data_IF_478303213392
#
_entry.id   IF_478303213392
#
_cell.length_a   1.000
_cell.length_b   1.000
_cell.length_c   1.000
_cell.angle_alpha   90.00
_cell.angle_beta   90.00
_cell.angle_gamma   90.00
#
_symmetry.space_group_name_H-M   'P 1'
#
loop_
_entity.id
_entity.type
_entity.pdbx_description
1 polymer ?
#
# COMPACT_ATOMS: atom_id res chain seq x y z
N UNK A 1 10.69 14.24 -20.51
CA UNK A 1 11.59 14.18 -18.98
C UNK A 1 11.85 12.26 -18.98
N UNK A 2 12.98 12.55 -18.52
CA UNK A 2 13.14 10.41 -18.65
C UNK A 2 13.24 10.28 -17.22
N UNK A 3 11.99 9.66 -17.04
CA UNK A 3 11.53 9.17 -15.33
C UNK A 3 12.43 8.04 -15.27
N UNK A 4 13.04 7.76 -13.92
CA UNK A 4 13.57 6.87 -13.52
C UNK A 4 13.33 6.02 -12.33
N UNK A 5 13.06 4.25 -12.42
CA UNK A 5 12.77 3.76 -11.71
C UNK A 5 14.22 3.49 -10.48
N UNK A 6 13.67 4.12 -9.04
CA UNK A 6 14.87 3.78 -8.35
C UNK A 6 15.06 2.96 -7.52
N UNK A 7 13.93 2.31 -7.18
CA UNK A 7 13.63 1.33 -5.87
C UNK A 7 12.27 0.29 -6.30
N UNK A 8 12.20 -0.99 -6.53
CA UNK A 8 11.17 -1.85 -6.02
C UNK A 8 11.07 -2.59 -5.14
N UNK A 9 9.61 -3.00 -4.69
CA UNK A 9 9.34 -4.28 -3.88
C UNK A 9 7.97 -4.55 -4.53
N UNK A 10 8.17 -6.48 -4.48
CA UNK A 10 7.75 -7.30 -4.42
C UNK A 10 6.98 -8.18 -3.11
N UNK A 11 6.12 -7.70 -2.59
CA UNK A 11 5.58 -8.67 -1.72
C UNK A 11 4.06 -9.65 -1.77
N UNK A 12 4.40 -10.97 -1.51
CA UNK A 12 3.20 -12.42 -1.80
C UNK A 12 2.89 -12.54 -0.11
N UNK A 13 2.14 -13.55 -0.46
CA UNK A 13 2.15 -14.22 1.13
C UNK A 13 3.12 -15.18 1.55
N UNK A 14 4.18 -15.19 0.45
CA UNK A 14 5.01 -16.27 0.67
C UNK A 14 6.43 -15.93 0.83
N UNK A 15 6.61 -14.20 0.15
CA UNK A 15 8.12 -13.91 0.15
C UNK A 15 8.19 -12.32 -0.36
N UNK A 16 8.93 -11.59 0.21
CA UNK A 16 9.08 -10.29 -0.24
C UNK A 16 10.70 -10.16 -0.88
N UNK A 17 10.89 -9.51 -2.10
CA UNK A 17 11.72 -9.27 -2.95
C UNK A 17 12.13 -7.58 -2.82
N UNK A 18 13.18 -7.14 -3.02
CA UNK A 18 13.51 -5.56 -2.67
C UNK A 18 14.66 -5.45 -3.89
N UNK A 19 14.33 -4.59 -5.40
CA UNK A 19 15.03 -4.55 -6.32
C UNK A 19 15.32 -5.99 -6.76
N UNK A 20 14.80 -6.88 -7.13
CA UNK A 20 15.04 -8.13 -7.26
C UNK A 20 15.38 -9.11 -6.40
N UNK A 21 15.59 -8.68 -5.33
CA UNK A 21 16.94 -9.77 -4.23
C UNK A 21 15.20 -10.30 -3.54
N UNK A 22 15.38 -11.51 -3.19
CA UNK A 22 14.18 -12.27 -2.10
C UNK A 22 15.22 -11.84 -0.56
N UNK A 23 14.68 -11.05 0.33
CA UNK A 23 14.94 -10.31 1.06
C UNK A 23 14.34 -11.35 2.69
N UNK A 24 13.33 -11.85 2.40
CA UNK A 24 12.54 -12.53 3.76
C UNK A 24 11.39 -13.53 2.67
N UNK A 25 10.91 -14.54 3.10
CA UNK A 25 10.21 -15.99 3.47
C UNK A 25 9.41 -16.03 4.77
N UNK A 26 8.01 -16.39 4.65
CA UNK A 26 7.20 -16.65 4.99
C UNK A 26 7.52 -17.97 6.35
N UNK A 27 7.49 -17.40 7.03
CA UNK A 27 7.64 -18.72 8.06
C UNK A 27 6.30 -19.15 9.09
N UNK A 28 6.02 -20.51 9.15
CA UNK A 28 4.92 -21.01 9.85
C UNK A 28 5.29 -20.24 11.40
N UNK A 29 3.54 -19.99 11.87
CA UNK A 29 3.28 -19.18 12.89
C UNK A 29 2.26 -17.91 12.15
N UNK A 30 2.21 -16.84 12.83
CA UNK A 30 1.95 -15.65 12.13
C UNK A 30 1.76 -15.18 11.31
N UNK A 31 1.04 -14.15 10.49
CA UNK A 31 0.57 -14.14 9.42
C UNK A 31 1.98 -13.25 9.09
N UNK A 32 2.25 -12.99 7.43
CA UNK A 32 3.65 -13.12 6.78
C UNK A 32 4.24 -11.47 7.55
N UNK A 33 2.60 -10.62 6.67
CA UNK A 33 2.54 -9.42 7.25
C UNK A 33 3.45 -8.83 8.26
N UNK A 34 3.02 -9.61 9.80
CA UNK A 34 2.84 -9.25 10.93
C UNK A 34 4.67 -10.13 11.59
N UNK A 35 5.15 -11.08 10.36
CA UNK A 35 6.40 -11.19 10.50
C UNK A 35 7.47 -10.04 10.20
N UNK A 36 7.17 -9.34 9.30
CA UNK A 36 7.88 -8.28 8.28
C UNK A 36 7.50 -6.99 9.13
N UNK A 37 6.71 -6.72 9.67
CA UNK A 37 6.33 -5.53 10.66
C UNK A 37 7.35 -5.54 12.16
N UNK A 38 7.75 -6.71 12.23
CA UNK A 38 8.50 -6.93 13.41
C UNK A 38 9.71 -7.27 13.18
N UNK A 39 10.30 -7.91 12.11
CA UNK A 39 11.51 -7.38 11.31
C UNK A 39 12.18 -6.57 10.87
N UNK A 40 11.01 -5.56 10.70
CA UNK A 40 12.07 -4.19 10.43
C UNK A 40 11.33 -3.35 11.23
N UNK A 41 11.12 -3.09 12.40
CA UNK A 41 11.09 -2.74 13.45
C UNK A 41 9.97 -1.33 13.09
N UNK A 42 8.76 -1.53 12.56
CA UNK A 42 8.49 -0.70 11.83
C UNK A 42 7.63 0.66 12.55
N UNK A 43 7.41 0.23 13.94
CA UNK A 43 7.02 1.65 15.03
C UNK A 43 5.70 1.98 14.81
N UNK A 44 4.66 1.28 14.39
CA UNK A 44 3.60 1.83 14.37
C UNK A 44 2.11 1.28 14.27
N UNK A 45 1.62 1.19 15.84
CA UNK A 45 0.54 0.54 16.34
C UNK A 45 -0.51 0.00 15.54
N UNK A 46 -0.66 1.80 15.03
CA UNK A 46 -2.24 1.42 14.23
C UNK A 46 -2.19 0.19 12.83
N UNK A 47 -1.01 -0.19 12.87
CA UNK A 47 -0.93 -1.68 11.62
C UNK A 47 -1.81 -2.88 12.05
N UNK A 48 -2.23 -2.81 13.49
CA UNK A 48 -2.83 -4.06 13.53
C UNK A 48 -4.36 -3.63 13.54
N UNK A 49 -4.77 -2.86 13.50
CA UNK A 49 -6.13 -2.28 13.36
C UNK A 49 -6.58 -1.97 11.83
N UNK A 50 -5.40 -2.25 10.95
CA UNK A 50 -6.33 -2.06 9.73
C UNK A 50 -6.37 -2.90 9.01
N UNK A 51 -7.42 -3.16 7.82
CA UNK A 51 -7.36 -4.41 7.15
C UNK A 51 -6.20 -4.69 6.24
N UNK A 52 -6.88 -6.24 5.67
CA UNK A 52 -5.22 -6.15 5.04
C UNK A 52 -4.84 -5.79 3.75
N UNK A 53 -5.67 -4.79 2.81
CA UNK A 53 -5.23 -4.02 1.58
C UNK A 53 -4.52 -3.25 2.19
N UNK A 54 -5.06 -2.27 3.59
CA UNK A 54 -4.52 -1.09 3.68
C UNK A 54 -2.72 -1.62 4.91
N UNK A 55 -2.90 -2.98 4.98
CA UNK A 55 -1.60 -3.64 5.65
C UNK A 55 -0.60 -4.24 4.66
N UNK A 56 -0.83 -4.73 3.93
CA UNK A 56 -0.44 -4.86 2.65
C UNK A 56 0.72 -3.47 2.01
N UNK A 57 -0.34 -2.28 1.44
CA UNK A 57 0.51 -1.45 1.03
C UNK A 57 1.12 -0.48 2.24
N UNK A 58 0.92 -0.65 3.24
CA UNK A 58 2.36 0.35 4.25
C UNK A 58 3.20 -0.74 4.23
N UNK A 59 3.61 -2.18 4.84
CA UNK A 59 4.21 -2.54 4.80
C UNK A 59 5.33 -2.90 3.19
N UNK A 60 4.65 -3.04 2.32
CA UNK A 60 5.54 -2.90 1.38
C UNK A 60 5.52 -0.84 0.87
N UNK A 61 5.23 -0.23 1.00
CA UNK A 61 5.96 0.89 1.34
C UNK A 61 6.54 1.45 2.22
N UNK A 62 6.93 0.94 3.47
CA UNK A 62 7.76 0.54 4.05
C UNK A 62 9.18 0.18 3.99
N UNK A 63 9.10 -0.78 3.25
CA UNK A 63 10.56 -1.44 2.66
C UNK A 63 10.85 -0.93 1.87
N UNK A 64 9.96 0.16 0.38
CA UNK A 64 10.38 0.64 -0.03
C UNK A 64 11.20 1.69 0.18
N UNK A 65 10.43 2.51 0.55
CA UNK A 65 11.17 3.40 1.64
C UNK A 65 12.45 3.37 2.19
N UNK A 66 12.56 2.26 3.07
CA UNK A 66 13.70 1.93 3.58
C UNK A 66 15.00 1.48 2.37
N UNK A 67 14.95 0.94 1.41
CA UNK A 67 15.30 1.34 0.30
C UNK A 67 16.05 1.76 -0.28
N UNK A 68 15.35 3.33 -0.29
CA UNK A 68 15.34 4.45 -0.46
C UNK A 68 16.32 5.04 0.02
N UNK A 69 16.47 4.68 1.64
CA UNK A 69 17.34 5.48 2.82
C UNK A 69 16.64 6.88 3.18
N UNK A 70 17.72 7.46 3.71
CA UNK A 70 18.12 9.30 4.11
C UNK A 70 16.51 9.39 5.14
N UNK A 71 16.30 10.50 4.74
CA UNK A 71 15.39 11.16 6.20
C UNK A 71 14.02 10.75 6.01
N UNK A 72 13.10 10.24 7.00
CA UNK A 72 11.98 9.64 7.36
C UNK A 72 11.38 10.47 8.06
N UNK A 73 10.19 10.68 7.76
CA UNK A 73 9.30 10.89 8.45
C UNK A 73 9.10 12.85 8.60
N UNK A 74 9.78 13.34 7.25
CA UNK A 74 9.61 14.88 7.26
C UNK A 74 8.51 15.29 6.64
N UNK A 75 7.66 16.18 6.67
CA UNK A 75 7.12 16.66 6.17
C UNK A 75 7.86 16.90 4.58
N UNK A 76 6.47 16.73 3.40
CA UNK A 76 7.10 16.46 1.91
C UNK A 76 5.87 16.75 1.03
N UNK A 77 5.77 17.96 0.79
CA UNK A 77 4.64 18.10 -0.38
C UNK A 77 5.17 17.58 -2.27
N UNK A 78 6.57 16.96 -2.15
CA UNK A 78 7.00 16.69 -3.65
C UNK A 78 6.84 15.19 -4.10
N UNK A 79 6.24 14.76 -2.98
CA UNK A 79 6.15 13.56 -3.35
C UNK A 79 4.79 12.81 -3.33
N UNK A 80 4.46 12.31 -4.52
CA UNK A 80 2.89 11.51 -4.66
C UNK A 80 2.91 10.15 -5.06
N UNK A 81 1.83 9.66 -4.10
CA UNK A 81 1.19 8.36 -3.67
C UNK A 81 0.33 7.83 -4.92
N UNK A 82 0.58 7.16 -5.70
CA UNK A 82 -0.61 6.53 -6.73
C UNK A 82 -0.37 5.08 -6.74
N UNK A 83 -1.71 4.66 -6.08
CA UNK A 83 -1.90 2.98 -6.45
C UNK A 83 -2.77 3.05 -7.48
N UNK A 84 -2.75 1.24 -8.02
CA UNK A 84 -3.37 0.71 -8.46
C UNK A 84 -4.32 -0.18 -8.12
N UNK A 85 -5.32 -0.53 -8.22
CA UNK A 85 -5.94 -1.78 -7.29
C UNK A 85 -6.74 -2.57 -8.94
N UNK A 86 -7.67 -4.01 -8.51
CA UNK A 86 -8.43 -4.74 -9.43
C UNK A 86 -9.80 -4.35 -8.35
N UNK A 87 -9.80 -4.86 -7.23
CA UNK A 87 -10.73 -5.74 -6.12
C UNK A 87 -11.28 -4.92 -5.53
N UNK A 88 -10.52 -3.52 -5.55
CA UNK A 88 -11.16 -2.26 -4.42
C UNK A 88 -10.82 -3.19 -2.71
N UNK A 89 -12.04 -2.62 -1.99
CA UNK A 89 -11.98 -3.15 -0.26
C UNK A 89 -12.86 -4.37 -0.53
N UNK A 90 -12.72 -5.50 -1.44
CA UNK A 90 -13.62 -6.39 -0.97
C UNK A 90 -13.68 -7.60 0.26
N UNK A 91 -12.42 -7.20 1.18
CA UNK A 91 -12.50 -8.01 1.87
C UNK A 91 -12.79 -7.02 3.28
N UNK A 92 -12.33 -5.97 3.41
CA UNK A 92 -13.15 -5.00 4.26
C UNK A 92 -14.47 -5.13 4.49
N UNK A 93 -15.22 -5.06 2.84
CA UNK A 93 -16.94 -5.11 2.59
C UNK A 93 -17.29 -6.14 3.35
N UNK A 94 -16.42 -7.41 2.72
CA UNK A 94 -17.16 -8.58 3.16
C UNK A 94 -16.90 -8.54 5.07
N UNK A 95 -16.05 -8.01 5.36
CA UNK A 95 -16.40 -7.88 7.30
C UNK A 95 -16.91 -7.25 7.77
N UNK A 96 -17.23 -6.24 6.72
CA UNK A 96 -18.33 -4.97 7.31
C UNK A 96 -19.78 -5.45 7.34
N UNK A 97 -19.81 -6.20 6.28
CA UNK A 97 -21.45 -6.57 5.59
C UNK A 97 -21.54 -8.09 6.78
N UNK A 98 -20.47 -8.59 7.18
CA UNK A 98 -20.65 -9.29 8.31
C UNK A 98 -20.95 -8.96 10.04
N UNK A 99 -20.86 -7.92 9.80
CA UNK A 99 -21.95 -7.05 11.28
C UNK A 99 -22.44 -6.41 11.11
N UNK A 100 -23.31 -6.83 10.16
CA UNK A 100 -24.83 -5.93 9.63
C UNK A 100 -25.56 -7.48 9.05
N UNK A 101 -24.95 -8.47 8.99
CA UNK A 101 -25.79 -9.58 8.50
C UNK A 101 -27.13 -10.06 9.28
N UNK A 102 -26.80 -10.18 10.66
CA UNK A 102 -27.87 -10.66 11.37
C UNK A 102 -28.69 -9.14 12.05
N UNK A 103 -29.81 -9.35 11.85
CA UNK A 103 -31.00 -8.45 11.85
C UNK A 103 -31.53 -8.65 13.75
N UNK A 104 -30.53 -9.64 14.61
CA UNK A 104 -30.94 -9.81 16.02
C UNK A 104 -29.83 -9.25 16.83
N UNK A 105 -28.39 -9.30 16.16
CA UNK A 105 -27.32 -9.37 16.24
C UNK A 105 -26.68 -8.16 15.23
N UNK A 106 -27.24 -6.40 15.45
CA UNK A 106 -26.85 -5.62 14.06
C UNK A 106 -26.18 -4.86 14.83
N UNK A 107 -24.63 -4.95 14.90
CA UNK A 107 -23.35 -3.90 15.37
C UNK A 107 -22.66 -3.44 14.17
N UNK A 108 -23.39 -2.51 13.15
CA UNK A 108 -21.91 -1.83 12.59
C UNK A 108 -20.67 -1.26 13.56
N UNK A 109 -19.89 -2.10 12.65
CA UNK A 109 -18.45 -1.39 13.34
C UNK A 109 -17.93 -0.29 12.82
N UNK A 110 -17.62 0.86 12.88
CA UNK A 110 -17.04 2.22 12.39
C UNK A 110 -15.52 1.80 12.14
N UNK A 111 -15.12 0.98 13.02
CA UNK A 111 -13.55 1.10 12.75
C UNK A 111 -13.49 0.17 11.15
N UNK A 112 -14.64 -1.00 11.31
CA UNK A 112 -14.13 -1.95 9.89
C UNK A 112 -15.01 -1.14 8.65
N UNK A 113 -15.73 -0.27 8.99
CA UNK A 113 -16.13 0.34 8.15
C UNK A 113 -15.40 1.48 7.27
N UNK A 114 -14.84 2.08 8.21
CA UNK A 114 -13.30 3.10 7.46
C UNK A 114 -12.61 2.35 6.26
N UNK A 115 -12.50 0.83 6.20
CA UNK A 115 -11.75 0.65 5.46
C UNK A 115 -12.48 -0.28 4.63
N UNK A 116 -13.56 0.16 4.51
CA UNK A 116 -14.27 -0.14 3.06
C UNK A 116 -14.07 0.98 1.54
N UNK A 117 -13.47 1.85 2.28
CA UNK A 117 -12.86 3.06 1.66
C UNK A 117 -11.67 2.34 0.82
N UNK A 118 -11.09 2.02 -0.01
CA UNK A 118 -10.23 1.47 -0.67
C UNK A 118 -8.86 2.25 -0.45
N UNK A 119 -9.35 3.92 -0.85
CA UNK A 119 -8.25 5.21 -0.91
C UNK A 119 -7.69 4.87 0.38
N UNK A 120 -7.86 4.67 1.73
CA UNK A 120 -7.70 4.92 2.79
C UNK A 120 -6.25 3.83 2.88
N UNK A 121 -5.73 3.28 2.37
CA UNK A 121 -4.22 2.61 2.09
C UNK A 121 -3.50 3.37 1.89
N UNK A 122 -3.66 4.59 0.56
CA UNK A 122 -2.48 5.73 0.26
C UNK A 122 -3.15 6.63 1.54
N UNK A 123 -3.80 7.35 1.83
CA UNK A 123 -4.10 8.07 3.17
C UNK A 123 -3.16 7.69 4.70
N UNK A 124 -2.87 6.30 4.76
CA UNK A 124 -2.16 6.03 5.86
C UNK A 124 -0.74 6.21 5.27
N UNK A 125 -0.21 5.47 3.78
CA UNK A 125 0.62 5.71 3.79
C UNK A 125 1.40 7.36 3.76
N UNK A 126 0.61 8.46 3.35
CA UNK A 126 0.47 9.82 3.60
C UNK A 126 0.76 10.23 4.89
N UNK A 127 -0.21 9.81 5.72
CA UNK A 127 0.06 10.30 7.03
C UNK A 127 1.18 9.61 8.15
N UNK A 128 1.63 8.46 7.94
CA UNK A 128 2.68 7.49 8.50
C UNK A 128 4.23 8.35 7.64
N UNK A 129 4.20 9.03 7.02
CA UNK A 129 5.17 9.69 6.24
C UNK A 129 5.50 11.11 6.16
N UNK A 130 4.29 11.71 6.41
CA UNK A 130 3.96 12.80 6.74
C UNK A 130 4.11 13.73 5.03
N UNK A 131 3.46 13.17 4.25
CA UNK A 131 3.07 13.29 2.47
C UNK A 131 2.19 14.35 2.27
N UNK A 132 2.51 15.71 1.78
CA UNK A 132 1.20 16.34 1.22
C UNK A 132 1.19 16.42 -0.20
N UNK A 133 1.42 15.72 -0.74
CA UNK A 133 1.60 16.14 -2.40
C UNK A 133 0.36 15.26 -2.77
N UNK A 134 0.34 14.75 -4.00
CA UNK A 134 -0.99 13.87 -4.64
C UNK A 134 -1.09 12.65 -4.11
N UNK A 135 -2.16 12.20 -4.18
CA UNK A 135 -2.48 11.13 -3.48
C UNK A 135 -3.92 10.62 -4.29
N UNK A 136 -3.45 9.23 -4.71
CA UNK A 136 -4.02 8.93 -6.13
C UNK A 136 -4.97 7.25 -5.94
N UNK A 137 -5.68 6.73 -5.49
CA UNK A 137 -6.35 4.99 -5.91
C UNK A 137 -7.06 4.79 -6.76
N UNK A 138 -6.55 4.37 -8.16
CA UNK A 138 -7.00 4.28 -9.56
C UNK A 138 -7.12 2.70 -9.48
N UNK A 139 -8.66 2.19 -9.50
CA UNK A 139 -9.17 0.98 -9.58
C UNK A 139 -8.96 1.23 -11.57
N UNK A 140 -8.40 -0.31 -11.88
CA UNK A 140 -8.26 -0.66 -13.45
C UNK A 140 -9.18 -2.01 -13.28
N UNK A 141 -9.66 -2.65 -14.21
CA UNK A 141 -10.31 -3.48 -14.46
C UNK A 141 -9.15 -5.19 -14.48
N UNK A 142 -7.91 -4.45 -15.07
CA UNK A 142 -6.46 -5.51 -15.47
C UNK A 142 -5.77 -4.85 -14.96
N UNK A 143 -4.57 -5.11 -14.42
CA UNK A 143 -3.26 -4.35 -14.04
C UNK A 143 -2.58 -4.42 -15.97
N UNK A 144 -2.61 -3.14 -15.88
CA UNK A 144 -2.14 -1.97 -17.28
C UNK A 144 -0.58 -1.55 -16.67
N UNK A 145 0.61 -2.26 -17.22
CA UNK A 145 1.54 -1.04 -17.13
C UNK A 145 1.30 -0.03 -17.83
N UNK A 146 1.13 0.15 -19.14
CA UNK A 146 0.93 1.34 -19.91
C UNK A 146 -0.33 3.09 -19.21
N UNK A 147 -1.20 2.22 -18.57
CA UNK A 147 -2.09 3.03 -17.62
C UNK A 147 -0.99 3.62 -16.78
N UNK A 148 -0.44 2.59 -16.01
CA UNK A 148 0.43 2.85 -14.79
C UNK A 148 1.31 3.92 -14.63
N UNK A 149 2.08 3.96 -15.72
CA UNK A 149 2.76 5.03 -16.37
C UNK A 149 2.57 5.84 -17.03
N UNK A 150 1.57 6.06 -17.62
CA UNK A 150 0.68 7.43 -18.07
C UNK A 150 0.25 8.14 -16.55
N UNK A 151 -0.26 7.65 -15.80
CA UNK A 151 -0.35 8.15 -14.33
C UNK A 151 0.41 8.44 -13.70
N UNK A 152 1.74 8.40 -13.64
CA UNK A 152 3.08 8.36 -13.01
C UNK A 152 3.75 9.70 -13.59
N UNK A 153 3.83 9.27 -15.30
CA UNK A 153 4.17 10.52 -15.69
C UNK A 153 3.13 11.77 -15.60
N UNK A 154 2.33 11.87 -15.66
CA UNK A 154 1.14 12.76 -15.75
C UNK A 154 1.35 13.56 -14.31
N UNK A 155 1.73 12.69 -13.27
CA UNK A 155 1.85 13.53 -11.64
C UNK A 155 3.30 14.35 -11.82
N UNK A 156 4.25 13.23 -12.27
CA UNK A 156 5.84 13.95 -12.63
C UNK A 156 5.87 15.40 -13.33
N UNK A 157 4.51 15.53 -14.60
CA UNK A 157 4.55 16.58 -15.23
C UNK A 157 4.70 17.84 -14.34
N UNK A 158 3.63 17.87 -13.02
CA UNK A 158 3.76 19.25 -12.49
C UNK A 158 5.18 18.86 -11.32
N UNK A 159 5.42 20.58 -11.82
CA UNK A 159 6.99 21.05 -11.53
C UNK A 159 7.27 21.00 -9.68
N UNK A 160 6.20 20.77 -8.99
CA UNK A 160 6.30 20.29 -7.17
C UNK A 160 6.90 19.20 -7.14
N UNK A 161 6.20 17.92 -7.84
CA UNK A 161 6.78 16.67 -7.84
C UNK A 161 7.80 16.14 -8.65
N UNK A 162 8.61 15.78 -7.31
CA UNK A 162 9.80 15.06 -7.89
C UNK A 162 10.15 13.91 -7.79
N UNK A 163 8.86 13.03 -7.56
CA UNK A 163 8.83 11.77 -6.95
C UNK A 163 7.56 11.04 -6.93
N UNK A 164 6.97 9.97 -7.14
CA UNK A 164 5.85 9.03 -7.03
C UNK A 164 6.48 7.76 -6.41
N UNK A 165 5.59 7.39 -5.54
CA UNK A 165 5.26 6.04 -4.92
C UNK A 165 4.10 5.14 -5.43
N UNK A 166 4.53 4.58 -6.68
CA UNK A 166 3.73 3.87 -7.35
C UNK A 166 3.47 2.50 -6.80
N UNK A 167 2.57 1.67 -7.63
CA UNK A 167 2.15 0.37 -7.44
C UNK A 167 1.19 -0.54 -7.74
N UNK A 168 0.58 -1.56 -7.90
CA UNK A 168 -0.48 -2.20 -7.27
C UNK A 168 -0.38 -3.09 -6.37
N UNK A 169 -1.67 -2.69 -5.73
CA UNK A 169 -1.79 -3.51 -4.15
C UNK A 169 -3.45 -4.45 -4.38
N UNK A 170 -3.30 -5.32 -4.46
CA UNK A 170 -4.27 -6.14 -4.62
C UNK A 170 -4.26 -7.20 -2.50
N UNK A 171 -5.24 -6.96 -2.24
CA UNK A 171 -5.48 -7.93 -0.93
C UNK A 171 -7.08 -8.47 -0.68
N UNK A 172 -7.11 -10.05 -0.99
CA UNK A 172 -8.69 -10.81 -1.07
C UNK A 172 -8.61 -11.36 -0.11
N UNK A 173 -7.92 -11.28 0.76
CA UNK A 173 -7.41 -12.55 2.13
C UNK A 173 -6.20 -12.22 3.22
N UNK A 174 -6.10 -12.39 4.14
CA UNK A 174 -4.86 -12.98 4.82
C UNK A 174 -3.89 -13.46 4.16
N UNK A 175 -4.26 -14.65 3.41
CA UNK A 175 -3.40 -15.47 2.44
C UNK A 175 -3.47 -15.58 0.98
N UNK A 176 -4.26 -13.98 0.19
CA UNK A 176 -4.32 -13.94 -0.87
C UNK A 176 -3.96 -12.86 -1.24
N UNK A 177 -2.64 -11.94 -1.73
CA UNK A 177 -2.45 -10.38 -1.28
C UNK A 177 -1.18 -10.36 -2.30
N UNK A 178 -1.24 -9.57 -2.81
CA UNK A 178 0.33 -9.09 -3.82
C UNK A 178 0.36 -7.43 -3.74
N UNK A 179 1.44 -6.88 -3.79
CA UNK A 179 1.91 -5.54 -3.68
C UNK A 179 2.85 -5.75 -4.64
N UNK A 180 3.23 -4.71 -5.96
CA UNK A 180 4.65 -4.45 -6.39
C UNK A 180 4.29 -3.34 -6.47
N UNK A 181 5.19 -2.74 -6.37
CA UNK A 181 5.30 -0.86 -5.47
C UNK A 181 6.88 -0.58 -6.31
N UNK A 182 7.16 0.57 -6.88
CA UNK A 182 8.29 1.40 -7.06
C UNK A 182 8.29 2.94 -6.30
N UNK A 183 9.31 3.21 -6.50
CA UNK A 183 9.41 4.50 -6.39
C UNK A 183 10.44 5.15 -7.81
N UNK A 184 9.23 6.16 -8.62
CA UNK A 184 9.97 6.80 -9.44
C UNK A 184 10.37 8.58 -9.11
N UNK A 185 11.56 8.19 -9.82
CA UNK A 185 11.85 10.13 -9.95
C UNK A 185 12.03 10.56 -11.59
N UNK A 186 11.77 12.16 -11.46
CA UNK A 186 12.23 12.65 -12.50
C UNK A 186 13.44 13.19 -13.11
#
# INVERSE_FOLDING_TARGET
METMVTHRVKLTPECLEVDGQRVAEAVAGESFLTQLYRKYDMGYPKFFKMDVLCRVGFVASELLLAAEGGERFVPRADRAVILFNRNTSLHADRSFQATIADAEDFYPSPSVFVYTLPNIVTGEIAIRNKYHGESEFILLPEKSETAMNQAVERALMDKETTSVLAGCVEALSEEEYEAEMELVSS
#
